data_IF_301404698818
#
_entry.id   IF_301404698818
#
_cell.length_a   1.000
_cell.length_b   1.000
_cell.length_c   1.000
_cell.angle_alpha   90.00
_cell.angle_beta   90.00
_cell.angle_gamma   90.00
#
_symmetry.space_group_name_H-M   'P 1'
#
loop_
_entity.id
_entity.type
_entity.pdbx_description
1 polymer ?
#
# COMPACT_ATOMS: atom_id res chain seq x y z
N UNK A 1 -9.61 6.50 26.16
CA UNK A 1 -9.81 7.18 24.79
C UNK A 1 -10.53 5.90 24.06
N UNK A 2 -11.74 5.92 23.58
CA UNK A 2 -12.60 4.59 23.13
C UNK A 2 -11.68 4.10 22.28
N UNK A 3 -11.54 2.65 22.11
CA UNK A 3 -10.64 1.91 21.62
C UNK A 3 -11.13 1.95 19.77
N UNK A 4 -12.23 1.93 19.06
CA UNK A 4 -12.69 2.12 18.30
C UNK A 4 -12.58 3.47 17.67
N UNK A 5 -12.88 4.77 18.44
CA UNK A 5 -11.81 6.05 17.96
C UNK A 5 -10.43 5.86 17.49
N UNK A 6 -10.07 5.25 18.26
CA UNK A 6 -8.50 5.69 18.19
C UNK A 6 -8.54 4.78 16.94
N UNK A 7 -9.26 3.54 16.27
CA UNK A 7 -8.40 2.64 14.74
C UNK A 7 -9.30 3.41 14.05
N UNK A 8 -9.95 4.55 13.89
CA UNK A 8 -10.39 5.20 13.20
C UNK A 8 -9.64 6.10 12.56
N UNK A 9 -8.87 7.22 13.87
CA UNK A 9 -8.22 8.60 13.71
C UNK A 9 -6.70 7.61 12.96
N UNK A 10 -6.16 6.21 13.55
CA UNK A 10 -5.18 5.57 13.24
C UNK A 10 -5.38 5.60 11.21
N UNK A 11 -6.58 5.03 11.33
CA UNK A 11 -6.60 5.05 9.99
C UNK A 11 -6.90 5.87 8.48
N UNK A 12 -7.32 7.03 9.49
CA UNK A 12 -7.22 8.14 8.50
C UNK A 12 -5.93 8.89 8.54
N UNK A 13 -5.09 8.90 9.26
CA UNK A 13 -3.71 8.99 9.25
C UNK A 13 -2.68 8.43 8.50
N UNK A 14 -3.14 7.15 8.30
CA UNK A 14 -2.41 6.05 7.47
C UNK A 14 -2.85 6.71 5.41
N UNK A 15 -4.38 6.87 5.83
CA UNK A 15 -4.50 7.42 4.30
C UNK A 15 -3.91 8.64 4.04
N UNK A 16 -3.92 9.78 5.11
CA UNK A 16 -3.68 10.37 4.70
C UNK A 16 -1.74 10.48 4.14
N UNK A 17 -1.41 9.75 5.15
CA UNK A 17 0.22 9.34 4.77
C UNK A 17 0.61 8.96 3.51
N UNK A 18 -0.24 7.63 3.01
CA UNK A 18 -0.59 7.19 1.83
C UNK A 18 -1.01 8.35 0.63
N UNK A 19 -1.52 9.28 1.17
CA UNK A 19 -1.84 10.16 -0.06
C UNK A 19 -0.96 11.08 -0.33
N UNK A 20 -0.63 11.73 0.81
CA UNK A 20 0.87 12.65 0.71
C UNK A 20 2.25 11.67 0.08
N UNK A 21 2.41 10.70 0.44
CA UNK A 21 3.89 9.75 -0.16
C UNK A 21 3.26 9.62 -1.60
N UNK A 22 2.73 9.32 -2.43
CA UNK A 22 2.00 9.21 -3.70
C UNK A 22 1.86 10.52 -4.47
N UNK A 23 1.45 11.45 -3.66
CA UNK A 23 1.67 12.96 -4.15
C UNK A 23 3.18 13.36 -4.08
N UNK A 24 3.86 13.21 -3.72
CA UNK A 24 5.37 13.56 -3.44
C UNK A 24 5.93 13.66 -4.55
N UNK A 25 6.40 12.35 -4.37
CA UNK A 25 7.11 12.18 -6.01
C UNK A 25 6.41 11.43 -6.67
N UNK A 26 6.37 11.64 -8.17
CA UNK A 26 5.46 11.37 -9.16
C UNK A 26 6.42 11.74 -10.67
N UNK A 27 6.88 10.36 -10.96
CA UNK A 27 7.90 9.98 -12.35
C UNK A 27 6.88 9.76 -12.75
N UNK A 28 6.26 10.37 -14.41
CA UNK A 28 5.76 9.87 -15.29
C UNK A 28 6.32 8.72 -16.13
N UNK A 29 5.19 7.71 -16.41
CA UNK A 29 5.65 6.50 -16.76
C UNK A 29 5.61 6.38 -18.43
N UNK A 30 6.93 6.75 -19.10
CA UNK A 30 7.01 6.55 -20.80
C UNK A 30 5.76 5.61 -21.15
N UNK A 31 4.89 5.97 -21.94
CA UNK A 31 4.10 4.88 -22.70
C UNK A 31 2.82 4.77 -22.01
N UNK A 32 2.61 4.99 -21.08
CA UNK A 32 1.41 5.41 -20.12
C UNK A 32 0.43 6.53 -19.97
N UNK A 33 -0.14 7.07 -19.53
CA UNK A 33 -0.40 8.39 -18.68
C UNK A 33 -0.79 7.80 -17.20
N UNK A 34 0.17 6.84 -16.73
CA UNK A 34 0.55 6.72 -15.55
C UNK A 34 2.01 7.32 -14.73
N UNK A 35 2.18 7.07 -13.17
CA UNK A 35 3.09 7.81 -13.24
C UNK A 35 4.29 6.06 -11.60
N UNK A 36 4.80 6.47 -11.34
CA UNK A 36 5.81 5.79 -10.50
C UNK A 36 5.78 6.97 -9.22
N UNK A 37 5.42 6.10 -7.80
CA UNK A 37 5.67 6.60 -6.48
C UNK A 37 6.13 5.88 -5.39
N UNK A 38 6.30 6.41 -4.48
CA UNK A 38 7.04 5.94 -2.69
C UNK A 38 5.98 5.29 -1.97
N UNK A 39 4.66 5.77 -2.71
CA UNK A 39 3.42 5.74 -1.54
C UNK A 39 2.95 4.09 -1.17
N UNK A 40 3.37 3.06 -1.84
CA UNK A 40 3.25 2.05 -1.87
C UNK A 40 3.88 1.40 -0.60
N UNK A 41 5.25 2.33 0.08
CA UNK A 41 5.51 1.74 1.62
C UNK A 41 4.61 1.89 2.27
N UNK A 42 3.60 3.21 2.07
CA UNK A 42 2.81 3.34 3.35
C UNK A 42 1.52 2.20 3.32
N UNK A 43 1.20 1.97 2.09
CA UNK A 43 0.16 1.16 1.84
C UNK A 43 0.51 -0.46 2.19
N UNK A 44 1.61 -1.09 1.81
CA UNK A 44 2.10 -2.04 2.60
C UNK A 44 1.94 -2.09 4.34
N UNK A 45 2.44 -1.01 4.59
CA UNK A 45 2.25 -0.59 6.34
C UNK A 45 1.25 -0.80 6.55
N UNK A 46 0.59 0.40 6.18
CA UNK A 46 -1.01 0.20 6.24
C UNK A 46 -1.79 -1.15 6.79
N UNK A 47 -1.65 -2.05 5.71
CA UNK A 47 -1.58 -3.35 6.25
C UNK A 47 -1.29 -4.28 7.27
N UNK A 48 -0.09 -3.72 7.39
CA UNK A 48 0.76 -4.29 8.67
C UNK A 48 0.14 -3.98 9.97
N UNK A 49 0.11 -2.81 10.34
CA UNK A 49 0.44 -1.93 11.47
C UNK A 49 -1.25 -2.20 11.67
N UNK A 50 -2.72 -1.64 10.63
CA UNK A 50 -3.89 -1.70 11.43
C UNK A 50 -4.46 -2.94 10.94
N UNK A 51 -3.73 -3.68 10.10
CA UNK A 51 -4.62 -5.25 10.03
C UNK A 51 -5.27 -5.21 8.79
N UNK A 52 -5.90 -6.25 8.47
CA UNK A 52 -6.30 -6.27 6.73
C UNK A 52 -7.58 -5.80 6.36
N UNK A 53 -8.20 -4.96 7.41
CA UNK A 53 -9.30 -4.15 7.09
C UNK A 53 -9.18 -3.01 7.15
N UNK A 54 -8.75 -2.02 7.96
CA UNK A 54 -8.55 -1.00 8.22
C UNK A 54 -6.97 -0.52 7.78
N UNK A 55 -5.99 -1.55 7.29
CA UNK A 55 -5.06 -1.54 6.29
C UNK A 55 -5.45 -1.49 4.77
N UNK A 56 -6.90 -2.28 4.51
CA UNK A 56 -7.35 -1.55 3.19
C UNK A 56 -7.79 -0.83 2.69
N UNK A 57 -8.90 -0.60 3.82
CA UNK A 57 -9.68 1.16 3.91
C UNK A 57 -8.54 1.86 3.73
N UNK A 58 -7.22 2.44 4.51
CA UNK A 58 -6.45 3.17 4.33
C UNK A 58 -5.29 3.17 3.51
N UNK A 59 -5.04 2.03 2.78
CA UNK A 59 -4.33 2.05 1.31
C UNK A 59 -4.62 2.59 -0.01
N UNK A 60 -6.37 2.00 0.62
CA UNK A 60 -7.28 1.82 -0.74
C UNK A 60 -6.91 3.66 -1.18
N UNK A 61 -8.76 4.22 -0.10
CA UNK A 61 -8.95 5.03 0.12
C UNK A 61 -7.78 6.44 0.11
N UNK A 62 -6.42 6.07 0.67
CA UNK A 62 -5.55 7.11 0.82
C UNK A 62 -4.77 7.17 -0.95
N UNK A 63 -4.44 6.12 -1.48
CA UNK A 63 -3.80 6.09 -2.65
C UNK A 63 -5.01 6.70 -3.92
N UNK A 64 -6.28 6.27 -3.89
CA UNK A 64 -7.19 6.93 -4.42
C UNK A 64 -7.54 8.57 -4.64
N UNK A 65 -7.71 9.02 -3.23
CA UNK A 65 -7.29 10.02 -3.22
C UNK A 65 -6.21 11.11 -4.05
N UNK A 66 -5.04 10.49 -3.83
CA UNK A 66 -3.79 10.79 -4.44
C UNK A 66 -4.15 10.88 -6.14
N UNK A 67 -4.99 9.94 -6.99
CA UNK A 67 -4.84 10.09 -8.04
C UNK A 67 -6.29 11.04 -8.24
N UNK A 68 -7.31 11.03 -7.58
CA UNK A 68 -8.52 11.66 -7.62
C UNK A 68 -8.08 13.30 -7.94
N UNK A 69 -7.25 14.04 -6.67
CA UNK A 69 -6.31 15.36 -6.81
C UNK A 69 -5.32 15.42 -7.46
N UNK A 70 -4.85 14.23 -8.25
CA UNK A 70 -4.07 14.40 -9.42
C UNK A 70 -4.48 14.60 -10.46
N UNK A 71 -5.71 14.47 -11.00
CA UNK A 71 -6.80 14.93 -12.01
C UNK A 71 -6.26 13.40 -12.85
N UNK A 72 -6.12 12.02 -12.12
CA UNK A 72 -5.73 10.60 -12.64
C UNK A 72 -7.24 10.10 -12.52
N UNK A 73 -8.15 10.70 -12.89
CA UNK A 73 -9.74 10.08 -12.82
C UNK A 73 -9.74 8.49 -13.55
N UNK A 74 -9.54 8.43 -13.90
CA UNK A 74 -9.58 6.85 -14.45
C UNK A 74 -8.76 5.87 -13.74
N UNK A 75 -7.71 6.04 -12.94
CA UNK A 75 -7.27 5.44 -12.14
C UNK A 75 -7.65 5.29 -10.59
N UNK A 76 -8.15 6.56 -10.28
CA UNK A 76 -9.22 6.53 -8.94
C UNK A 76 -9.83 4.94 -8.53
N UNK A 77 -10.75 4.39 -9.08
CA UNK A 77 -11.11 3.05 -8.88
C UNK A 77 -10.27 1.97 -9.46
N UNK A 78 -8.96 2.01 -10.23
CA UNK A 78 -8.43 0.95 -10.44
C UNK A 78 -7.44 0.89 -9.17
N UNK A 79 -6.71 1.98 -8.26
CA UNK A 79 -6.09 1.92 -7.44
C UNK A 79 -6.72 1.97 -6.08
N UNK A 80 -7.91 2.54 -6.18
CA UNK A 80 -8.49 2.07 -4.63
C UNK A 80 -8.50 0.19 -4.26
N UNK A 81 -8.65 -0.64 -5.79
CA UNK A 81 -9.20 -1.78 -5.64
C UNK A 81 -7.15 -2.25 -5.52
N UNK A 82 -6.61 -2.00 -6.45
CA UNK A 82 -5.20 -2.65 -6.34
C UNK A 82 -4.60 -3.03 -5.03
N UNK A 83 -4.43 -0.97 -4.49
CA UNK A 83 -3.83 -0.80 -3.44
C UNK A 83 -4.33 -1.51 -1.72
N UNK A 84 -5.84 -1.07 -1.80
CA UNK A 84 -6.39 -1.81 -0.98
C UNK A 84 -6.39 -3.66 -1.13
N UNK A 85 -6.33 -3.94 -2.28
CA UNK A 85 -6.00 -5.69 -1.96
C UNK A 85 -4.49 -5.79 -1.63
N UNK A 86 -3.97 -4.78 -1.76
CA UNK A 86 -1.92 -5.12 -1.47
C UNK A 86 -1.98 -4.77 0.21
N UNK A 87 -3.08 -3.63 0.86
CA UNK A 87 -2.84 -3.53 2.02
C UNK A 87 -3.49 -4.79 2.70
N UNK A 88 -5.07 -5.19 2.51
CA UNK A 88 -5.36 -6.36 3.21
C UNK A 88 -4.84 -7.44 3.27
N UNK A 89 -3.97 -8.21 1.84
CA UNK A 89 -3.36 -9.53 1.92
C UNK A 89 -2.06 -8.74 2.86
N UNK A 90 -1.44 -7.67 2.78
CA UNK A 90 -0.48 -7.68 3.45
C UNK A 90 -0.37 -7.49 5.04
N UNK A 91 -1.80 -7.40 5.35
CA UNK A 91 -1.96 -7.28 6.88
C UNK A 91 -2.83 -8.98 7.15
N UNK A 92 -3.27 -9.78 6.40
CA UNK A 92 -3.26 -11.12 6.38
C UNK A 92 -2.04 -11.98 6.33
N UNK A 93 -1.44 -11.47 6.02
CA UNK A 93 0.01 -11.80 6.18
C UNK A 93 0.80 -12.20 7.22
N UNK A 94 0.66 -10.71 7.46
CA UNK A 94 1.20 -10.14 8.90
C UNK A 94 0.04 -10.77 9.90
N UNK A 95 -0.83 -10.69 10.09
CA UNK A 95 -1.34 -12.02 11.36
C UNK A 95 -1.22 -13.49 11.37
N UNK A 96 -1.16 -13.94 9.97
CA UNK A 96 -0.87 -15.34 10.02
C UNK A 96 1.25 -15.62 10.51
N UNK A 97 1.78 -15.09 10.40
CA UNK A 97 3.23 -14.82 10.72
C UNK A 97 3.19 -14.23 11.98
N UNK A 98 2.43 -13.50 12.54
CA UNK A 98 2.43 -13.23 14.43
C UNK A 98 2.08 -14.12 14.92
N UNK A 99 0.96 -15.31 13.86
CA UNK A 99 0.43 -16.54 15.10
C UNK A 99 1.47 -17.34 14.93
N UNK A 100 2.34 -17.84 13.76
CA UNK A 100 3.04 -18.97 13.59
C UNK A 100 4.67 -18.46 14.62
N UNK A 101 4.48 -17.46 15.28
CA UNK A 101 5.90 -16.60 16.15
C UNK A 101 6.87 -16.33 15.40
N UNK A 102 6.47 -16.10 13.65
CA UNK A 102 7.90 -16.02 12.86
C UNK A 102 8.04 -14.52 13.14
N UNK A 103 9.51 -14.49 12.49
CA UNK A 103 9.82 -12.56 12.65
C UNK A 103 8.83 -11.81 12.10
N UNK A 104 8.26 -10.68 12.30
CA UNK A 104 7.74 -9.38 11.89
C UNK A 104 8.79 -9.23 10.46
N UNK A 105 9.62 -8.73 10.01
CA UNK A 105 10.21 -8.43 9.30
C UNK A 105 9.92 -9.41 7.73
N UNK A 106 9.91 -10.66 8.43
CA UNK A 106 9.23 -11.77 7.40
C UNK A 106 7.98 -10.81 6.48
N UNK A 107 7.25 -10.81 7.32
CA UNK A 107 5.65 -10.36 6.82
C UNK A 107 6.33 -8.94 6.33
N UNK A 108 6.86 -8.64 6.42
CA UNK A 108 7.38 -6.76 5.90
C UNK A 108 7.74 -7.08 4.45
N UNK A 109 8.89 -7.71 4.22
CA UNK A 109 9.08 -8.81 2.57
C UNK A 109 8.16 -9.35 1.85
N UNK A 110 7.42 -9.99 2.60
CA UNK A 110 5.76 -10.70 1.87
C UNK A 110 4.70 -9.62 1.81
N UNK A 111 4.80 -8.81 2.41
CA UNK A 111 3.75 -7.52 2.42
C UNK A 111 4.69 -7.27 0.73
N UNK A 112 5.70 -6.46 0.72
CA UNK A 112 6.28 -6.14 -0.38
C UNK A 112 6.16 -6.58 -1.81
N UNK A 113 6.49 -8.00 -1.34
CA UNK A 113 6.83 -9.31 -2.72
C UNK A 113 5.03 -9.34 -3.28
N UNK A 114 3.88 -9.32 -2.21
CA UNK A 114 2.60 -8.81 -2.70
C UNK A 114 2.27 -8.19 -3.31
N UNK A 115 3.02 -6.61 -3.14
CA UNK A 115 3.04 -5.39 -3.59
C UNK A 115 3.00 -5.70 -4.76
N UNK A 116 4.58 -6.13 -5.23
CA UNK A 116 5.22 -6.43 -6.77
C UNK A 116 4.09 -7.35 -7.95
N UNK A 117 3.70 -7.80 -6.95
CA UNK A 117 2.71 -9.07 -8.01
C UNK A 117 1.20 -8.07 -7.95
N UNK A 118 0.25 -7.69 -7.21
CA UNK A 118 -0.60 -7.17 -7.20
C UNK A 118 -0.30 -5.83 -8.37
N UNK A 119 0.62 -4.84 -7.97
CA UNK A 119 0.65 -3.28 -9.09
C UNK A 119 1.37 -3.80 -10.09
N UNK A 120 2.02 -4.49 -10.44
CA UNK A 120 2.67 -5.33 -11.94
C UNK A 120 1.66 -5.84 -12.17
N UNK A 121 0.73 -6.80 -11.79
CA UNK A 121 -0.25 -7.88 -12.19
C UNK A 121 -1.52 -6.92 -12.93
N UNK A 122 -1.80 -6.35 -11.37
CA UNK A 122 -3.32 -5.20 -11.54
C UNK A 122 -3.04 -4.52 -12.36
N UNK A 123 -2.15 -3.65 -12.20
CA UNK A 123 -2.13 -2.17 -13.34
C UNK A 123 -2.32 -2.95 -14.41
N UNK A 124 -1.62 -3.93 -15.07
CA UNK A 124 -1.23 -4.24 -16.97
C UNK A 124 -2.61 -4.98 -16.86
N UNK A 125 -3.30 -5.61 -15.94
CA UNK A 125 -4.80 -6.23 -16.44
C UNK A 125 -5.69 -4.93 -16.85
N UNK A 126 -5.75 -3.83 -15.58
CA UNK A 126 -6.23 -2.91 -16.20
C UNK A 126 -6.35 -2.01 -17.25
N UNK A 127 -4.58 -1.74 -17.19
CA UNK A 127 -4.35 -1.06 -18.39
C UNK A 127 -4.39 -1.84 -20.06
N UNK A 128 -4.87 -3.08 -19.93
CA UNK A 128 -4.56 -3.65 -21.14
C UNK A 128 -6.03 -3.38 -21.99
N UNK A 129 -6.81 -3.48 -20.93
CA UNK A 129 -8.19 -3.01 -21.57
C UNK A 129 -8.63 -1.43 -21.74
N UNK A 130 -7.70 -0.59 -21.41
CA UNK A 130 -7.69 0.87 -22.17
C UNK A 130 -6.58 0.91 -23.30
N UNK A 131 -5.26 0.83 -22.81
CA UNK A 131 -4.29 0.92 -24.15
C UNK A 131 -4.10 -0.53 -24.77
N UNK A 132 -4.57 -1.51 -24.88
CA UNK A 132 -4.18 -2.78 -25.40
C UNK A 132 -3.02 -3.33 -25.42
N UNK A 133 -2.03 -3.72 -26.12
CA UNK A 133 -0.80 -4.08 -25.84
C UNK A 133 0.16 -2.83 -25.42
N UNK A 134 0.20 -1.96 -25.55
CA UNK A 134 0.94 -0.54 -24.90
C UNK A 134 0.81 -0.83 -23.29
N UNK A 135 0.16 -1.69 -22.58
CA UNK A 135 -0.03 -2.07 -21.26
C UNK A 135 1.30 -2.54 -20.89
N UNK A 136 1.99 -2.94 -21.59
CA UNK A 136 2.82 -3.41 -21.38
C UNK A 136 4.58 -2.65 -20.86
N UNK A 137 4.51 -1.79 -21.50
CA UNK A 137 5.07 -0.72 -20.92
C UNK A 137 5.12 -0.21 -19.44
N UNK A 138 4.27 -0.78 -18.73
CA UNK A 138 4.26 -0.17 -17.70
C UNK A 138 4.89 -1.15 -16.29
N UNK A 139 4.71 -2.33 -17.10
CA UNK A 139 5.14 -3.47 -16.18
C UNK A 139 6.67 -3.21 -15.53
N UNK A 140 7.38 -3.29 -16.04
CA UNK A 140 8.85 -2.73 -15.32
C UNK A 140 8.70 -1.32 -14.70
N UNK A 141 8.06 -0.50 -14.87
CA UNK A 141 8.10 0.38 -13.97
C UNK A 141 7.28 0.13 -12.94
N UNK A 142 6.05 -0.90 -12.93
CA UNK A 142 5.12 -0.76 -11.85
C UNK A 142 6.07 -2.18 -10.36
N UNK A 143 7.07 -2.98 -11.41
CA UNK A 143 8.00 -3.54 -11.21
C UNK A 143 8.97 -2.79 -9.19
N UNK A 144 9.69 -1.94 -10.52
CA UNK A 144 10.75 -1.02 -9.84
C UNK A 144 10.04 0.10 -8.78
N UNK A 145 8.81 0.32 -8.79
CA UNK A 145 7.38 0.67 -7.83
C UNK A 145 8.11 0.24 -6.95
N UNK A 146 7.12 -1.29 -7.23
CA UNK A 146 6.65 -2.38 -5.85
C UNK A 146 8.24 -2.28 -4.77
N UNK A 147 9.37 -2.74 -5.57
CA UNK A 147 11.02 -3.06 -5.08
C UNK A 147 11.12 -1.32 -4.11
N UNK A 148 11.05 -0.35 -4.49
CA UNK A 148 11.20 0.63 -3.87
C UNK A 148 10.08 0.99 -2.66
N UNK A 149 8.85 0.38 -2.69
CA UNK A 149 7.61 0.74 -1.83
C UNK A 149 8.01 -0.43 -0.95
N UNK A 150 9.08 -1.95 -1.07
CA UNK A 150 9.56 -2.81 -0.13
C UNK A 150 10.79 -2.33 0.48
N UNK A 151 11.48 -1.57 -0.21
CA UNK A 151 12.53 -1.05 0.70
C UNK A 151 12.57 -0.56 1.49
N UNK A 152 11.80 0.61 0.66
CA UNK A 152 11.43 1.90 1.92
C UNK A 152 10.28 1.56 3.60
N UNK A 153 9.59 0.48 2.81
CA UNK A 153 8.58 -0.20 3.66
C UNK A 153 9.62 -0.83 4.76
N UNK A 154 10.60 -1.32 4.33
CA UNK A 154 11.67 -2.71 5.37
C UNK A 154 11.81 -1.23 6.36
N UNK A 155 12.91 -0.23 5.73
CA UNK A 155 13.09 0.90 6.32
C UNK A 155 12.61 1.32 7.24
N UNK A 156 11.24 1.93 6.98
CA UNK A 156 10.28 2.48 7.47
C UNK A 156 9.98 1.72 9.10
N UNK A 157 9.23 0.70 8.81
CA UNK A 157 8.64 -0.14 9.84
C UNK A 157 9.28 -0.43 11.07
N UNK A 158 10.65 0.21 11.51
CA UNK A 158 11.06 -0.21 12.92
C UNK A 158 11.04 1.56 13.52
N UNK A 159 11.04 2.25 12.77
CA UNK A 159 10.99 3.71 12.59
C UNK A 159 8.89 4.04 13.50
N UNK A 160 8.26 3.40 12.97
CA UNK A 160 6.86 3.53 12.50
C UNK A 160 6.21 2.62 14.35
N UNK A 161 7.13 1.50 14.21
CA UNK A 161 7.07 0.49 15.23
C UNK A 161 7.48 1.05 16.55
N UNK A 162 8.67 2.26 16.74
CA UNK A 162 9.10 2.61 18.22
C UNK A 162 8.14 3.53 18.21
N UNK A 163 7.06 4.42 17.70
CA UNK A 163 5.67 5.19 18.01
C UNK A 163 5.05 4.03 19.01
N UNK A 164 4.50 4.59 20.18
CA UNK A 164 3.67 3.45 21.60
C UNK A 164 2.45 3.69 20.76
N UNK A 165 1.65 4.21 19.78
CA UNK A 165 0.16 4.59 19.72
C UNK A 165 0.32 3.67 18.38
N UNK A 166 1.29 3.68 16.87
CA UNK A 166 1.70 3.11 16.15
C UNK A 166 1.68 1.02 16.27
N UNK A 167 2.43 1.50 17.53
CA UNK A 167 2.79 0.07 17.85
C UNK A 167 1.94 -0.83 18.62
N UNK A 168 0.93 -0.51 19.72
CA UNK A 168 -0.24 -0.89 20.15
C UNK A 168 -1.31 -1.23 18.90
N UNK A 169 -1.16 -0.09 18.12
CA UNK A 169 -2.15 -0.74 16.68
C UNK A 169 -2.03 -2.21 15.87
N UNK A 170 -0.23 -1.93 15.84
CA UNK A 170 0.20 -3.11 15.26
C UNK A 170 -0.11 -4.84 16.37
N UNK A 171 0.10 -4.61 17.67
CA UNK A 171 -0.07 -5.50 18.22
C UNK A 171 -1.41 -5.89 18.39
N UNK A 172 -2.85 -4.82 18.73
CA UNK A 172 -4.20 -4.89 18.20
C UNK A 172 -4.28 -6.02 17.26
N UNK A 173 -3.84 -5.86 15.87
CA UNK A 173 -3.61 -6.27 14.64
C UNK A 173 -3.20 -7.66 14.57
N UNK A 174 -2.75 -8.21 15.29
CA UNK A 174 -2.38 -9.53 15.56
C UNK A 174 -3.64 -10.54 15.75
N UNK A 175 -5.20 -9.99 16.40
CA UNK A 175 -5.69 -10.88 16.73
C UNK A 175 -6.88 -10.45 15.73
#
# INVERSE_FOLDING_TARGET
MNSNLKKIIMTALFAALACVATMSIRIPTPGTSGYIHPGDAIVILAGIILGPVYGMLAGGIGSALSDLIGGYFVYVPITLVIKGLVALVSGLIYQKMCRSGKNRYIAVILGGITDIVFVAGGYFICEFFLYGSGAAASIPANIIQGIGGLIISAVLYPVLIAIPDVRQAAYEAKN
#
